data_IF_458605693357
#
_entry.id   IF_458605693357
#
_cell.length_a   1.000
_cell.length_b   1.000
_cell.length_c   1.000
_cell.angle_alpha   90.00
_cell.angle_beta   90.00
_cell.angle_gamma   90.00
#
_symmetry.space_group_name_H-M   'P 1'
#
loop_
_entity.id
_entity.type
_entity.pdbx_description
1 polymer ?
#
# COMPACT_ATOMS: atom_id res chain seq x y z
N UNK A 1 7.44 28.40 2.29
CA UNK A 1 6.00 28.45 2.26
C UNK A 1 5.63 29.14 3.40
N UNK A 2 6.33 28.92 4.40
CA UNK A 2 5.30 29.39 5.92
C UNK A 2 5.29 30.97 6.04
N UNK A 3 5.56 31.66 4.97
CA UNK A 3 4.87 33.16 4.71
C UNK A 3 2.84 32.80 4.52
N UNK A 4 2.59 32.24 3.52
CA UNK A 4 1.90 31.74 2.94
C UNK A 4 0.51 31.54 3.79
N UNK A 5 0.94 30.95 5.57
CA UNK A 5 0.30 30.88 6.15
C UNK A 5 0.14 31.68 7.23
N UNK A 6 0.91 32.61 7.47
CA UNK A 6 1.26 33.56 8.82
C UNK A 6 0.98 35.11 8.46
N UNK A 7 1.22 35.40 6.91
CA UNK A 7 0.64 36.98 6.51
C UNK A 7 1.03 36.38 4.99
N UNK A 8 0.51 36.56 3.78
CA UNK A 8 1.30 36.52 2.81
C UNK A 8 0.50 37.93 1.97
N UNK A 9 1.51 38.23 1.39
CA UNK A 9 0.68 39.05 0.05
C UNK A 9 -0.02 38.88 -0.90
N UNK A 10 -0.96 38.22 -0.51
CA UNK A 10 -1.77 37.75 -2.11
C UNK A 10 -2.94 39.00 -2.54
N UNK A 11 -2.05 40.03 -2.69
CA UNK A 11 -3.21 41.47 -3.44
C UNK A 11 -3.21 40.73 -5.12
N UNK A 12 -2.68 40.05 -5.51
CA UNK A 12 -3.43 39.52 -6.76
C UNK A 12 -4.33 38.88 -7.02
N UNK A 13 -5.06 38.06 -5.64
CA UNK A 13 -6.33 37.40 -5.58
C UNK A 13 -7.20 38.69 -5.13
N UNK A 14 -7.20 38.84 -4.05
CA UNK A 14 -7.93 40.26 -3.77
C UNK A 14 -7.52 41.05 -2.84
N UNK A 15 -7.76 42.39 -2.72
CA UNK A 15 -7.54 43.34 -2.12
C UNK A 15 -7.49 43.71 -0.54
N UNK A 16 -8.24 42.42 -0.13
CA UNK A 16 -8.21 41.76 1.46
C UNK A 16 -6.87 41.15 1.96
N UNK A 17 -6.79 41.69 3.12
CA UNK A 17 -5.53 40.29 3.86
C UNK A 17 -6.08 39.25 4.33
N UNK A 18 -5.43 38.17 3.34
CA UNK A 18 -5.71 36.69 3.53
C UNK A 18 -4.54 35.89 4.45
N UNK A 19 -4.98 34.79 4.83
CA UNK A 19 -3.99 33.97 5.16
C UNK A 19 -4.45 32.51 4.51
N UNK A 20 -3.27 31.56 3.92
CA UNK A 20 -4.01 30.31 4.01
C UNK A 20 -4.01 29.64 5.33
N UNK A 21 -4.83 29.02 5.78
CA UNK A 21 -5.37 27.64 6.76
C UNK A 21 -5.15 26.65 6.12
N UNK A 22 -4.88 26.12 5.64
CA UNK A 22 -4.27 24.53 4.92
C UNK A 22 -4.22 24.77 3.62
N UNK A 23 -3.87 23.25 3.09
CA UNK A 23 -3.78 22.70 1.84
C UNK A 23 -3.90 21.19 2.19
N UNK A 24 -5.01 20.73 1.31
CA UNK A 24 -5.02 19.31 1.24
C UNK A 24 -5.06 18.61 0.13
N UNK A 25 -4.53 17.76 -0.06
CA UNK A 25 -3.68 16.66 -1.07
C UNK A 25 -3.94 15.29 -0.49
N UNK A 26 -4.51 14.61 -1.56
CA UNK A 26 -5.08 13.38 -1.48
C UNK A 26 -4.66 12.76 -3.29
N UNK A 27 -3.54 11.37 -3.11
CA UNK A 27 -3.61 10.84 -4.36
C UNK A 27 -3.82 9.61 -4.27
N UNK A 28 -4.50 8.10 -4.95
CA UNK A 28 -4.45 6.78 -4.95
C UNK A 28 -3.74 6.40 -6.02
N UNK A 29 -2.42 5.25 -6.12
CA UNK A 29 -2.02 4.43 -6.76
C UNK A 29 -2.30 3.05 -6.90
N UNK A 30 -2.92 2.43 -7.38
CA UNK A 30 -2.76 1.04 -8.12
C UNK A 30 -1.72 0.60 -8.72
N UNK A 31 -1.50 -0.44 -8.47
CA UNK A 31 -0.24 -1.31 -9.69
C UNK A 31 -1.17 -2.81 -9.38
N UNK A 32 -1.29 -3.07 -11.02
CA UNK A 32 -1.85 -4.56 -11.01
C UNK A 32 -0.65 -4.78 -12.09
N UNK A 33 -1.05 -6.42 -12.51
CA UNK A 33 -0.02 -7.29 -13.09
C UNK A 33 -0.80 -7.26 -15.33
N UNK A 34 -1.69 -7.05 -14.97
CA UNK A 34 -2.18 -6.65 -16.40
C UNK A 34 -1.72 -6.05 -17.13
N UNK A 35 -0.66 -4.88 -17.03
CA UNK A 35 0.05 -4.10 -17.86
C UNK A 35 1.51 -4.68 -17.80
N UNK A 36 2.04 -5.43 -16.63
CA UNK A 36 3.30 -5.85 -16.82
C UNK A 36 3.32 -7.16 -17.38
N UNK A 37 2.40 -8.19 -17.59
CA UNK A 37 2.61 -9.52 -18.18
C UNK A 37 2.78 -9.07 -19.44
N UNK A 38 1.98 -8.39 -20.12
CA UNK A 38 2.60 -8.01 -21.61
C UNK A 38 3.46 -7.42 -22.07
N UNK A 39 4.29 -6.72 -20.80
CA UNK A 39 5.76 -6.12 -21.42
C UNK A 39 6.33 -7.54 -21.13
N UNK A 40 6.47 -8.10 -20.28
CA UNK A 40 7.45 -9.69 -19.60
C UNK A 40 7.19 -10.95 -20.60
N UNK A 41 6.13 -10.83 -21.86
CA UNK A 41 6.06 -11.96 -22.41
C UNK A 41 7.36 -11.90 -23.32
N UNK A 42 8.07 -11.33 -23.40
CA UNK A 42 8.58 -10.93 -25.19
C UNK A 42 9.83 -10.74 -24.46
N UNK A 43 10.86 -11.29 -24.01
CA UNK A 43 12.53 -11.25 -23.48
C UNK A 43 13.18 -12.62 -24.06
N UNK A 44 13.95 -12.20 -25.68
CA UNK A 44 14.80 -13.42 -25.97
C UNK A 44 16.19 -13.23 -25.39
N UNK A 45 16.59 -13.63 -24.20
CA UNK A 45 18.16 -13.57 -23.95
C UNK A 45 18.74 -14.91 -23.99
N UNK A 46 20.05 -14.53 -24.65
CA UNK A 46 21.61 -15.68 -25.26
C UNK A 46 22.35 -14.60 -24.12
N UNK A 47 22.05 -15.14 -22.29
CA UNK A 47 22.80 -14.91 -21.70
C UNK A 47 23.28 -16.21 -20.73
N UNK A 48 24.06 -16.81 -19.83
CA UNK A 48 24.92 -17.25 -19.26
C UNK A 48 24.50 -17.00 -17.85
N UNK A 49 23.70 -15.82 -17.85
CA UNK A 49 23.48 -15.48 -16.26
C UNK A 49 22.29 -14.31 -16.53
N UNK A 50 21.23 -14.90 -15.69
CA UNK A 50 19.90 -13.36 -15.36
C UNK A 50 20.62 -12.56 -14.16
N UNK A 51 20.30 -11.56 -13.75
CA UNK A 51 19.99 -10.58 -12.44
C UNK A 51 18.90 -10.43 -12.36
N UNK A 52 18.29 -10.84 -11.13
CA UNK A 52 17.17 -10.70 -10.57
C UNK A 52 17.04 -9.81 -9.94
N UNK A 53 15.91 -8.74 -9.66
CA UNK A 53 15.86 -7.56 -8.84
C UNK A 53 14.41 -7.96 -8.13
N UNK A 54 14.48 -7.95 -6.68
CA UNK A 54 13.45 -8.53 -5.86
C UNK A 54 13.57 -6.68 -4.57
N UNK A 55 12.23 -6.37 -4.40
CA UNK A 55 12.03 -4.86 -3.47
C UNK A 55 11.06 -5.60 -2.48
N UNK A 56 12.05 -6.22 -1.80
CA UNK A 56 11.77 -7.33 -0.35
C UNK A 56 12.04 -6.19 0.75
N UNK A 57 12.17 -5.26 0.65
CA UNK A 57 12.61 -4.22 1.82
C UNK A 57 11.79 -2.89 1.67
N UNK A 58 11.86 -1.92 2.38
CA UNK A 58 11.55 -0.63 2.30
C UNK A 58 11.91 0.23 0.77
N UNK A 59 10.81 0.63 -0.02
CA UNK A 59 11.69 1.26 -1.20
C UNK A 59 10.73 2.54 -1.57
N UNK A 60 11.57 3.20 -2.44
CA UNK A 60 11.16 4.60 -3.13
C UNK A 60 10.66 4.07 -4.39
N UNK A 61 9.57 4.43 -4.83
CA UNK A 61 9.23 5.06 -6.37
C UNK A 61 9.04 6.24 -6.49
N UNK A 62 9.37 6.29 -8.03
CA UNK A 62 8.66 7.68 -9.09
C UNK A 62 7.96 7.25 -10.05
N UNK A 63 6.69 7.64 -10.39
CA UNK A 63 6.63 7.82 -11.65
C UNK A 63 6.83 9.06 -12.77
N UNK A 64 7.27 8.82 -13.84
CA UNK A 64 8.12 10.14 -14.11
C UNK A 64 7.59 9.97 -15.37
N UNK A 65 7.11 11.50 -15.90
CA UNK A 65 6.72 11.56 -17.65
C UNK A 65 8.31 11.68 -18.19
N UNK A 66 8.17 10.63 -19.42
CA UNK A 66 9.45 10.55 -20.13
C UNK A 66 9.80 11.94 -21.17
N UNK A 67 8.96 12.33 -21.24
CA UNK A 67 9.34 13.05 -22.16
C UNK A 67 9.53 15.07 -21.53
N UNK A 68 8.94 14.97 -20.46
CA UNK A 68 9.41 16.30 -19.37
C UNK A 68 10.05 16.04 -18.13
N UNK A 69 10.61 14.95 -18.26
CA UNK A 69 10.95 14.33 -17.00
C UNK A 69 10.49 14.43 -15.75
N UNK A 70 9.18 15.17 -15.48
CA UNK A 70 8.42 15.77 -14.45
C UNK A 70 8.04 14.05 -13.67
N UNK A 71 8.05 14.38 -12.47
CA UNK A 71 7.22 12.92 -11.35
C UNK A 71 6.55 13.48 -11.43
N UNK A 72 5.26 12.32 -11.43
CA UNK A 72 3.41 12.53 -11.15
C UNK A 72 3.33 11.99 -10.31
N UNK A 73 3.97 10.85 -9.41
CA UNK A 73 3.93 10.17 -8.47
C UNK A 73 4.89 9.83 -7.65
N UNK A 74 5.18 9.78 -6.20
CA UNK A 74 6.40 9.94 -5.61
C UNK A 74 5.75 8.85 -4.55
N UNK A 75 6.59 8.17 -3.82
CA UNK A 75 6.06 7.71 -2.50
C UNK A 75 7.55 6.60 -1.71
N UNK A 76 7.13 6.40 -0.94
CA UNK A 76 8.01 5.15 -0.04
C UNK A 76 6.76 4.66 0.23
N UNK A 77 7.28 3.25 0.29
CA UNK A 77 6.48 1.90 0.47
C UNK A 77 7.34 1.31 1.84
N UNK A 78 6.78 1.54 2.88
CA UNK A 78 7.50 0.61 3.94
C UNK A 78 6.68 -0.59 4.42
N UNK A 79 5.50 -0.63 4.38
CA UNK A 79 4.29 -2.20 4.26
C UNK A 79 3.54 -1.98 3.32
N UNK A 80 4.07 -2.91 2.19
CA UNK A 80 2.87 -2.96 0.86
C UNK A 80 1.68 -4.05 1.73
N UNK A 81 1.87 -4.38 2.85
CA UNK A 81 0.29 -5.15 3.31
C UNK A 81 -0.26 -4.50 4.67
N UNK A 82 -0.47 -3.12 4.37
CA UNK A 82 -0.75 -2.81 6.33
C UNK A 82 -2.05 -3.65 7.02
N UNK A 83 -3.00 -3.83 5.91
CA UNK A 83 -4.46 -4.57 6.64
C UNK A 83 -3.60 -5.99 7.26
N UNK A 84 -2.93 -6.57 6.93
CA UNK A 84 -2.47 -8.07 7.39
C UNK A 84 -1.97 -8.38 8.53
N UNK A 85 -1.90 -6.71 9.48
CA UNK A 85 -1.07 -7.12 10.75
C UNK A 85 -2.20 -7.55 11.91
N UNK A 86 -3.92 -7.02 11.92
CA UNK A 86 -4.52 -7.29 12.49
C UNK A 86 -5.22 -8.46 12.95
N UNK A 87 -5.13 -9.65 12.30
CA UNK A 87 -5.84 -11.21 12.41
C UNK A 87 -4.89 -12.13 12.81
N UNK A 88 -3.26 -11.42 13.42
CA UNK A 88 -2.29 -12.25 13.92
C UNK A 88 -2.61 -12.69 15.49
N UNK A 89 -3.69 -12.75 15.93
CA UNK A 89 -3.74 -12.92 17.39
C UNK A 89 -3.97 -14.47 17.56
N UNK A 90 -2.75 -14.86 18.22
CA UNK A 90 -2.79 -16.52 18.56
C UNK A 90 -3.59 -16.95 19.35
N UNK A 91 -4.57 -15.48 20.32
CA UNK A 91 -5.38 -15.97 21.79
C UNK A 91 -6.53 -16.65 22.07
N UNK A 92 -6.87 -16.71 21.02
CA UNK A 92 -8.50 -17.45 20.98
C UNK A 92 -9.31 -18.96 20.66
N UNK A 93 -8.84 -19.41 21.79
CA UNK A 93 -8.92 -20.80 21.45
C UNK A 93 -9.53 -21.16 22.98
N UNK A 94 -11.18 -21.14 23.48
CA UNK A 94 -11.73 -21.78 24.46
C UNK A 94 -12.87 -21.94 23.96
N UNK A 95 -13.70 -22.82 23.34
CA UNK A 95 -14.81 -23.40 23.11
C UNK A 95 -15.02 -24.71 24.09
N UNK A 96 -15.46 -24.38 25.71
CA UNK A 96 -15.76 -25.72 26.07
C UNK A 96 -17.03 -26.28 25.50
N UNK A 97 -16.50 -28.18 24.99
CA UNK A 97 -17.85 -28.68 24.39
C UNK A 97 -18.20 -29.71 25.55
N UNK A 98 -18.85 -28.81 26.38
CA UNK A 98 -19.59 -29.76 27.08
C UNK A 98 -21.12 -30.13 26.16
N UNK A 99 -21.53 -31.34 25.59
CA UNK A 99 -22.46 -31.62 25.42
C UNK A 99 -22.36 -33.26 25.38
N UNK A 100 -23.17 -33.88 26.21
CA UNK A 100 -22.25 -35.67 25.49
C UNK A 100 -23.90 -35.82 26.06
N UNK A 101 -24.38 -36.77 24.93
CA UNK A 101 -25.31 -37.46 25.18
C UNK A 101 -24.87 -39.32 25.02
N UNK A 102 -25.36 -39.60 26.39
CA UNK A 102 -25.01 -41.18 26.53
C UNK A 102 -25.26 -41.75 25.78
N UNK A 103 -24.79 -43.19 25.68
CA UNK A 103 -24.80 -44.01 24.98
C UNK A 103 -25.03 -45.63 25.71
N UNK A 104 -26.05 -46.40 26.14
CA UNK A 104 -26.21 -46.93 26.81
C UNK A 104 -25.25 -48.57 26.13
N UNK A 105 -24.81 -48.92 27.40
CA UNK A 105 -23.97 -49.97 27.33
C UNK A 105 -24.68 -51.32 27.25
N UNK A 106 -24.52 -52.17 25.55
CA UNK A 106 -25.25 -53.10 25.56
C UNK A 106 -23.69 -54.78 25.04
N UNK A 107 -23.56 -55.31 26.07
CA UNK A 107 -23.06 -56.31 26.18
C UNK A 107 -22.94 -57.26 25.62
N UNK A 108 -22.71 -58.17 24.49
CA UNK A 108 -23.43 -59.64 24.80
C UNK A 108 -22.51 -60.33 25.07
N UNK A 109 -22.85 -61.74 25.33
CA UNK A 109 -22.03 -63.02 26.57
C UNK A 109 -21.06 -63.72 25.49
#
# INVERSE_FOLDING_TARGET
LGSLFSGPNLSGITSDTLKVAGVRHASTLELSEEGVEASATTAVTTMRSISLFSANSPFFFALVDDASLAPLFMGLVTNPAPDHMLNDDPGRNNGTMSDQPEMEKLSPE
#
